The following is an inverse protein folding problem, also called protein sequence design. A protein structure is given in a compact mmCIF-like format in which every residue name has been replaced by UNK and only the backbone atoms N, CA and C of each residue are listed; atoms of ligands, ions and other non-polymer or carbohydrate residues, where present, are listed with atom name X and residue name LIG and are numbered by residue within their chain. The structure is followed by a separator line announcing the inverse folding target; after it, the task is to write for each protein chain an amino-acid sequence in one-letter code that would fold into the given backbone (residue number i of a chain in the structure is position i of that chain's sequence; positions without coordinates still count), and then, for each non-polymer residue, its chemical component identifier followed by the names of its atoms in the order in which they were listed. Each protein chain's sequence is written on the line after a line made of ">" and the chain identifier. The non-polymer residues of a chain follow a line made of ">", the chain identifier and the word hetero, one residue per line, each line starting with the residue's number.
data_IF_564834767304
#
_entry.id   IF_564834767304
#
_cell.length_a   1.000
_cell.length_b   1.000
_cell.length_c   1.000
_cell.angle_alpha   90.00
_cell.angle_beta   90.00
_cell.angle_gamma   90.00
#
_symmetry.space_group_name_H-M   'P 1'
#
loop_
_entity.id
_entity.type
_entity.pdbx_description
1 polymer ?
#
# COMPACT_ATOMS: atom_id res chain seq x y z
N UNK A 1 24.32 23.65 -13.98
CA UNK A 1 22.41 23.70 -13.52
C UNK A 1 22.47 22.36 -12.98
N UNK A 2 21.79 21.88 -11.87
CA UNK A 2 21.83 20.90 -11.54
C UNK A 2 20.28 20.29 -12.15
N UNK A 3 20.46 19.11 -12.60
CA UNK A 3 19.03 18.28 -13.63
C UNK A 3 18.65 17.86 -12.12
N UNK A 4 17.47 18.39 -11.68
CA UNK A 4 16.72 17.81 -10.67
C UNK A 4 15.80 16.38 -11.00
N UNK A 5 16.76 15.34 -9.83
CA UNK A 5 16.60 13.96 -10.49
C UNK A 5 15.08 13.44 -9.84
N UNK A 6 14.55 12.99 -10.78
CA UNK A 6 12.82 12.76 -10.83
C UNK A 6 12.54 11.90 -9.99
N UNK A 7 12.19 11.74 -8.60
CA UNK A 7 12.25 10.52 -8.11
C UNK A 7 11.29 9.46 -8.64
N UNK A 8 11.71 8.36 -8.79
CA UNK A 8 11.35 7.58 -9.83
C UNK A 8 10.13 6.30 -9.07
N UNK A 9 10.33 7.28 -7.35
CA UNK A 9 9.64 5.89 -6.59
C UNK A 9 8.43 6.57 -6.36
N UNK A 10 8.12 8.29 -6.71
CA UNK A 10 7.38 8.83 -6.32
C UNK A 10 6.56 8.76 -6.97
N UNK A 11 5.26 7.68 -7.73
CA UNK A 11 4.28 7.47 -8.65
C UNK A 11 2.96 8.48 -7.70
N UNK A 12 1.61 7.93 -8.48
CA UNK A 12 0.30 8.49 -7.91
C UNK A 12 0.16 7.69 -6.63
N UNK A 13 0.36 6.44 -7.09
CA UNK A 13 0.16 5.87 -5.89
C UNK A 13 0.61 5.93 -4.12
N UNK A 14 2.19 6.05 -4.45
CA UNK A 14 2.88 6.53 -3.22
C UNK A 14 2.99 7.80 -3.14
N UNK A 15 1.84 8.88 -3.71
CA UNK A 15 1.58 10.29 -3.06
C UNK A 15 0.37 10.48 -2.50
N UNK A 16 -0.99 9.36 -2.96
CA UNK A 16 -2.04 9.20 -2.15
C UNK A 16 -1.94 8.29 -1.14
N UNK A 17 -0.86 6.99 -1.06
CA UNK A 17 -0.70 6.36 0.32
C UNK A 17 -0.25 7.69 1.26
N UNK A 18 0.49 8.27 1.24
CA UNK A 18 1.24 10.00 2.17
C UNK A 18 -0.29 10.48 2.07
N UNK A 19 -0.91 10.84 1.25
CA UNK A 19 -1.87 11.30 1.58
C UNK A 19 -3.07 11.07 2.65
N UNK A 20 -3.52 10.25 2.45
CA UNK A 20 -4.35 8.77 2.98
C UNK A 20 -3.42 8.66 4.47
N UNK A 21 -2.09 9.13 4.75
CA UNK A 21 -1.73 8.34 5.83
C UNK A 21 -1.43 7.34 6.00
N UNK A 22 -1.34 6.43 4.83
CA UNK A 22 -0.82 4.91 4.97
C UNK A 22 0.93 5.11 4.41
N UNK A 23 1.63 3.81 5.70
CA UNK A 23 3.05 3.45 5.50
C UNK A 23 3.69 3.47 3.87
N UNK A 24 2.91 2.73 2.87
CA UNK A 24 3.12 2.12 1.50
C UNK A 24 1.95 2.44 0.60
N UNK A 25 2.21 2.07 -0.35
CA UNK A 25 1.47 2.12 -1.79
C UNK A 25 0.64 0.87 -1.57
N UNK A 26 1.21 -0.21 -1.33
CA UNK A 26 0.86 -1.18 -0.88
C UNK A 26 -0.57 -1.63 -0.56
N UNK A 27 -0.89 -0.97 -0.02
CA UNK A 27 -2.33 -0.71 0.37
C UNK A 27 -3.23 -0.92 -0.19
N UNK A 28 -2.98 -0.14 -1.68
CA UNK A 28 -3.96 -0.03 -2.87
C UNK A 28 -4.04 -1.59 -3.65
N UNK A 29 -2.94 -2.21 -3.68
CA UNK A 29 -2.72 -3.32 -4.48
C UNK A 29 -3.72 -4.08 -3.46
N UNK A 30 -3.83 -4.79 -2.17
CA UNK A 30 -4.26 -5.30 -1.50
C UNK A 30 -6.02 -4.70 -1.61
N UNK A 31 -6.27 -3.55 -1.48
CA UNK A 31 -7.58 -3.11 -1.19
C UNK A 31 -7.61 -3.67 -2.70
N UNK A 32 -7.39 -3.68 -3.92
CA UNK A 32 -7.39 -4.04 -5.49
C UNK A 32 -7.88 -5.77 -5.55
N UNK A 33 -6.94 -6.27 -4.47
CA UNK A 33 -6.83 -7.86 -5.00
C UNK A 33 -8.41 -8.12 -4.06
N UNK A 34 -8.66 -7.52 -2.86
CA UNK A 34 -10.22 -7.90 -1.86
C UNK A 34 -11.09 -7.61 -2.58
N UNK A 35 -11.12 -6.34 -3.28
CA UNK A 35 -12.78 -5.66 -4.07
C UNK A 35 -12.69 -6.95 -5.38
N UNK A 36 -12.04 -7.23 -6.12
CA UNK A 36 -11.96 -8.29 -7.20
C UNK A 36 -11.94 -9.36 -7.30
N UNK A 37 -11.74 -10.31 -5.81
CA UNK A 37 -11.68 -11.90 -5.29
C UNK A 37 -12.09 -11.70 -4.53
N UNK A 38 -12.68 -10.78 -3.24
CA UNK A 38 -12.93 -11.04 -2.20
C UNK A 38 -12.44 -11.93 -1.13
N UNK A 39 -10.77 -12.38 -1.06
CA UNK A 39 -10.01 -13.13 -0.57
C UNK A 39 -10.51 -13.18 0.79
N UNK A 40 -10.66 -12.16 1.90
CA UNK A 40 -10.73 -12.06 3.21
C UNK A 40 -12.56 -11.78 3.09
N UNK A 41 -13.13 -12.70 4.51
CA UNK A 41 -14.28 -13.11 4.99
C UNK A 41 -14.34 -11.80 6.12
N UNK A 42 -15.28 -11.81 6.72
CA UNK A 42 -15.70 -11.49 8.19
C UNK A 42 -15.64 -12.66 9.08
N UNK A 43 -14.70 -12.83 9.73
CA UNK A 43 -14.43 -13.66 10.84
C UNK A 43 -13.07 -14.67 10.38
N UNK A 44 -12.84 -14.32 9.45
CA UNK A 44 -11.04 -14.72 8.91
C UNK A 44 -10.07 -14.67 9.86
N UNK A 45 -9.10 -15.35 10.30
CA UNK A 45 -7.94 -15.67 11.41
C UNK A 45 -6.56 -14.97 9.84
N UNK A 46 -6.39 -13.64 10.07
CA UNK A 46 -5.29 -13.26 9.11
C UNK A 46 -4.06 -13.52 9.98
N UNK A 47 -3.04 -13.73 9.32
CA UNK A 47 -0.98 -13.53 9.56
C UNK A 47 -0.74 -12.85 8.28
N UNK A 48 -0.36 -12.00 8.91
CA UNK A 48 0.90 -11.25 7.90
C UNK A 48 2.29 -11.57 8.29
N UNK A 49 3.25 -11.90 7.13
CA UNK A 49 4.02 -12.39 7.62
C UNK A 49 4.56 -11.37 6.81
N UNK A 50 6.11 -10.49 7.22
CA UNK A 50 6.86 -9.47 6.77
C UNK A 50 6.09 -8.31 6.58
N UNK A 51 5.44 -7.98 7.26
CA UNK A 51 4.63 -6.58 7.73
C UNK A 51 5.82 -5.64 8.29
N UNK A 52 6.83 -5.20 7.55
CA UNK A 52 7.43 -4.25 7.37
C UNK A 52 7.60 -3.43 6.07
N UNK A 53 7.11 -2.27 6.06
CA UNK A 53 6.91 -1.56 7.31
C UNK A 53 5.52 -1.19 8.11
N UNK A 54 4.66 -2.11 7.94
CA UNK A 54 3.20 -2.16 8.33
C UNK A 54 2.34 -1.50 7.53
N UNK A 55 2.48 -1.77 6.06
CA UNK A 55 1.10 -0.91 5.19
C UNK A 55 -0.15 -1.65 5.63
N UNK A 56 -0.56 -2.67 6.12
CA UNK A 56 -1.84 -3.46 5.71
C UNK A 56 -2.33 -3.55 7.47
N UNK A 57 -1.65 -3.35 8.58
CA UNK A 57 -2.04 -3.07 9.95
C UNK A 57 -2.43 -2.15 10.52
N UNK A 58 -2.68 -1.03 9.83
CA UNK A 58 -3.08 0.27 10.77
C UNK A 58 -4.68 0.60 10.17
#
# INVERSE_FOLDING_TARGET
>A
MATSKKNRWEDHYSRKAKKEKFPARSVYKLQEIQRKNRLIKKRDKVLDLGCSPGSWLL
#
